data_IF_367399975269
#
_entry.id   IF_367399975269
#
_cell.length_a   1.000
_cell.length_b   1.000
_cell.length_c   1.000
_cell.angle_alpha   90.00
_cell.angle_beta   90.00
_cell.angle_gamma   90.00
#
_symmetry.space_group_name_H-M   'P 1'
#
loop_
_entity.id
_entity.type
_entity.pdbx_description
1 polymer ?
#
# COMPACT_ATOMS: atom_id res chain seq x y z
N UNK A 1 -10.77 -21.29 8.75
CA UNK A 1 -9.12 -21.20 9.39
C UNK A 1 -8.54 -20.16 8.70
N UNK A 2 -7.64 -19.36 9.16
CA UNK A 2 -6.28 -19.24 9.33
C UNK A 2 -4.96 -19.77 9.24
N UNK A 3 -4.18 -19.59 8.38
CA UNK A 3 -2.66 -20.08 8.28
C UNK A 3 -2.01 -20.15 9.53
N UNK A 4 -2.14 -21.17 9.78
CA UNK A 4 -1.05 -21.13 10.69
C UNK A 4 0.01 -22.09 11.06
N UNK A 5 1.31 -22.24 11.48
CA UNK A 5 1.92 -23.30 11.40
C UNK A 5 2.03 -24.12 12.31
N UNK A 6 2.61 -25.06 12.62
CA UNK A 6 3.31 -26.20 13.77
C UNK A 6 4.12 -25.80 14.08
N UNK A 7 4.26 -25.33 15.50
CA UNK A 7 4.63 -25.14 16.54
C UNK A 7 5.53 -26.08 17.48
N UNK A 8 6.85 -25.91 18.24
CA UNK A 8 7.37 -26.86 18.85
C UNK A 8 6.63 -27.50 19.50
N UNK A 9 5.37 -26.70 20.22
CA UNK A 9 4.65 -27.83 20.83
C UNK A 9 3.68 -28.78 20.69
N UNK A 10 3.10 -27.80 19.33
CA UNK A 10 2.73 -28.91 18.69
C UNK A 10 3.13 -30.41 18.15
N UNK A 11 4.47 -30.10 17.92
CA UNK A 11 5.31 -30.82 17.65
C UNK A 11 5.50 -32.22 19.00
N UNK A 12 5.95 -31.20 19.80
CA UNK A 12 5.41 -32.64 21.20
C UNK A 12 4.58 -33.27 21.12
N UNK A 13 3.32 -32.75 21.22
CA UNK A 13 2.10 -33.50 20.84
C UNK A 13 1.69 -34.19 20.21
N UNK A 14 2.39 -33.86 18.86
CA UNK A 14 2.40 -35.28 17.88
C UNK A 14 3.23 -36.11 17.63
N UNK A 15 4.11 -36.29 18.65
CA UNK A 15 5.30 -36.94 19.54
C UNK A 15 4.98 -38.25 20.07
N UNK A 16 3.72 -37.57 21.59
CA UNK A 16 2.85 -38.16 22.79
C UNK A 16 1.94 -38.69 22.18
N UNK A 17 1.28 -38.30 21.12
CA UNK A 17 0.38 -38.89 20.30
C UNK A 17 0.32 -40.04 19.73
N UNK A 18 1.76 -40.24 18.72
CA UNK A 18 2.22 -41.48 17.76
C UNK A 18 2.98 -42.10 19.08
N UNK A 19 3.56 -41.82 19.90
CA UNK A 19 4.27 -43.10 21.24
C UNK A 19 2.46 -43.65 21.58
N UNK A 20 1.54 -43.19 21.57
CA UNK A 20 0.34 -43.63 22.21
C UNK A 20 -0.53 -44.29 21.07
N UNK A 21 0.22 -44.57 20.19
CA UNK A 21 -0.59 -44.88 18.25
C UNK A 21 -1.83 -44.45 18.24
N UNK A 22 -2.37 -43.06 18.66
CA UNK A 22 -2.72 -42.55 17.88
C UNK A 22 -3.02 -42.69 16.37
N UNK A 23 -4.12 -42.66 15.40
CA UNK A 23 -4.04 -42.55 14.28
C UNK A 23 -3.94 -40.49 13.67
N UNK A 24 -3.60 -40.67 12.30
CA UNK A 24 -3.59 -39.31 12.08
C UNK A 24 -4.62 -37.99 11.65
N UNK A 25 -5.91 -38.80 11.57
CA UNK A 25 -6.68 -38.19 11.70
C UNK A 25 -7.25 -37.45 13.51
N UNK A 26 -7.31 -38.51 14.73
CA UNK A 26 -6.89 -37.48 16.35
C UNK A 26 -6.12 -36.90 16.64
N UNK A 27 -4.90 -36.84 15.96
CA UNK A 27 -3.66 -35.94 16.49
C UNK A 27 -4.52 -34.65 15.45
N UNK A 28 -5.09 -34.57 14.21
CA UNK A 28 -5.43 -33.91 13.79
C UNK A 28 -6.50 -32.53 14.47
N UNK A 29 -7.68 -33.58 15.04
CA UNK A 29 -8.80 -33.06 15.63
C UNK A 29 -8.12 -32.35 16.55
N UNK A 30 -7.47 -33.03 17.49
CA UNK A 30 -6.72 -32.50 18.97
C UNK A 30 -5.63 -30.93 18.51
N UNK A 31 -5.00 -31.22 17.73
CA UNK A 31 -4.54 -30.02 17.62
C UNK A 31 -5.07 -28.80 16.18
N UNK A 32 -6.61 -28.83 15.83
CA UNK A 32 -7.03 -28.57 15.02
C UNK A 32 -6.55 -28.12 13.39
N UNK A 33 -5.45 -28.96 13.51
CA UNK A 33 -5.20 -29.25 11.90
C UNK A 33 -5.59 -29.82 10.83
N UNK A 34 -5.35 -29.78 9.53
CA UNK A 34 -6.25 -30.42 8.65
C UNK A 34 -5.23 -31.65 9.03
N UNK A 35 -5.60 -32.92 8.80
CA UNK A 35 -4.85 -34.11 8.90
C UNK A 35 -4.00 -34.31 7.45
N UNK A 36 -4.00 -33.88 6.74
CA UNK A 36 -2.89 -33.74 5.43
C UNK A 36 -1.66 -32.53 6.02
N UNK A 37 -2.03 -31.14 7.37
CA UNK A 37 -0.81 -30.96 7.26
C UNK A 37 -0.08 -32.29 8.32
N UNK A 38 -0.78 -32.60 9.12
CA UNK A 38 -0.33 -33.76 10.19
C UNK A 38 0.61 -34.73 9.57
N UNK A 39 -0.11 -34.99 8.73
CA UNK A 39 0.67 -36.35 7.28
C UNK A 39 1.59 -35.58 6.57
N UNK A 40 1.73 -34.52 6.35
CA UNK A 40 2.69 -34.06 5.92
C UNK A 40 4.04 -33.78 6.55
N UNK A 41 3.85 -32.99 7.74
CA UNK A 41 4.53 -32.91 8.86
C UNK A 41 5.55 -33.91 9.51
N UNK A 42 4.65 -34.66 9.15
CA UNK A 42 5.11 -36.49 10.46
C UNK A 42 5.88 -37.72 9.05
N UNK A 43 5.68 -37.52 7.50
CA UNK A 43 6.00 -37.91 6.63
C UNK A 43 7.44 -37.01 6.12
N UNK A 44 7.33 -35.70 6.31
CA UNK A 44 8.53 -35.00 5.84
C UNK A 44 9.92 -34.95 6.72
N UNK A 45 8.98 -35.42 7.90
CA UNK A 45 10.35 -35.34 8.94
C UNK A 45 10.66 -36.50 9.84
N UNK A 46 10.04 -38.05 9.41
CA UNK A 46 10.32 -39.11 9.77
C UNK A 46 11.74 -39.72 9.42
N UNK A 47 12.89 -39.85 11.17
CA UNK A 47 14.08 -40.04 10.60
C UNK A 47 14.01 -41.43 10.83
N UNK A 48 15.80 -42.23 10.68
CA UNK A 48 15.11 -43.57 10.79
C UNK A 48 15.37 -44.02 12.70
N UNK A 49 14.82 -43.30 13.03
CA UNK A 49 14.78 -43.41 14.91
C UNK A 49 13.38 -43.17 14.89
N UNK A 50 12.72 -42.63 14.08
CA UNK A 50 10.90 -42.47 14.42
C UNK A 50 11.26 -40.31 14.06
N UNK A 51 10.01 -39.95 14.74
CA UNK A 51 9.75 -38.80 14.63
C UNK A 51 10.55 -37.96 16.44
N UNK A 52 11.01 -36.79 16.05
CA UNK A 52 12.06 -36.06 17.10
C UNK A 52 11.54 -34.84 16.84
N UNK A 53 10.76 -34.24 17.93
CA UNK A 53 10.35 -32.77 17.98
C UNK A 53 11.15 -31.50 17.87
N UNK A 54 12.47 -31.58 18.70
CA UNK A 54 13.50 -31.09 18.61
C UNK A 54 14.16 -30.98 17.02
N UNK A 55 14.41 -32.12 16.58
CA UNK A 55 15.16 -32.11 15.36
C UNK A 55 14.58 -31.54 14.23
N UNK A 56 12.96 -31.85 14.39
CA UNK A 56 12.18 -31.11 13.33
C UNK A 56 12.05 -29.70 13.57
N UNK A 57 11.81 -29.09 14.53
CA UNK A 57 12.08 -27.54 14.50
C UNK A 57 13.49 -27.08 14.10
N UNK A 58 14.66 -27.61 14.76
CA UNK A 58 16.13 -26.93 13.80
C UNK A 58 15.72 -26.98 12.39
N UNK A 59 15.42 -28.16 11.70
CA UNK A 59 15.43 -28.60 10.17
C UNK A 59 14.11 -27.39 9.79
N UNK A 60 12.99 -27.01 10.14
CA UNK A 60 11.96 -26.36 9.68
C UNK A 60 12.52 -24.81 9.70
N UNK A 61 13.12 -24.81 10.76
CA UNK A 61 14.07 -23.36 11.39
C UNK A 61 15.07 -23.21 9.91
N UNK A 62 16.17 -23.80 9.84
CA UNK A 62 16.90 -24.01 8.98
C UNK A 62 16.36 -24.01 7.55
N UNK A 63 14.92 -24.45 7.11
CA UNK A 63 14.06 -24.26 5.71
C UNK A 63 13.70 -22.58 5.52
N UNK A 64 13.72 -22.29 6.87
CA UNK A 64 12.97 -20.58 6.65
C UNK A 64 14.34 -19.88 6.66
N UNK A 65 15.56 -19.84 6.93
CA UNK A 65 16.34 -19.34 7.03
C UNK A 65 17.53 -19.75 5.40
N UNK A 66 17.20 -20.99 5.08
CA UNK A 66 17.55 -21.11 3.73
C UNK A 66 16.66 -20.83 2.35
N UNK A 67 15.45 -20.35 2.91
CA UNK A 67 14.45 -19.71 1.46
C UNK A 67 15.07 -18.67 0.89
N UNK A 68 15.57 -19.07 0.36
CA UNK A 68 15.54 -17.96 -0.52
C UNK A 68 15.81 -18.05 -1.45
N UNK A 69 14.04 -16.83 -1.84
CA UNK A 69 13.18 -16.81 -3.29
C UNK A 69 14.33 -16.71 -4.01
N UNK A 70 14.40 -16.40 -5.50
CA UNK A 70 15.34 -15.63 -6.61
C UNK A 70 15.51 -14.47 -6.15
N UNK A 71 16.96 -14.66 -5.88
CA UNK A 71 17.37 -13.27 -5.15
C UNK A 71 18.26 -12.41 -6.48
N UNK A 72 17.65 -11.90 -6.87
CA UNK A 72 17.55 -10.93 -8.49
C UNK A 72 18.85 -9.94 -7.74
N UNK A 73 18.85 -9.53 -6.46
CA UNK A 73 19.54 -8.63 -6.34
C UNK A 73 21.42 -9.49 -5.67
N UNK A 74 21.79 -10.02 -6.28
CA UNK A 74 22.92 -10.50 -6.71
C UNK A 74 24.17 -9.52 -6.20
N UNK A 75 25.42 -9.77 -5.73
CA UNK A 75 26.38 -9.04 -5.37
C UNK A 75 26.73 -7.87 -6.67
N UNK A 76 26.36 -8.48 -7.65
CA UNK A 76 26.90 -7.71 -9.21
C UNK A 76 25.84 -6.58 -9.44
N UNK A 77 24.48 -6.91 -9.36
CA UNK A 77 23.04 -5.80 -9.34
C UNK A 77 23.38 -4.94 -8.29
N UNK A 78 23.79 -5.08 -7.11
CA UNK A 78 24.15 -4.51 -6.19
C UNK A 78 25.44 -3.27 -6.51
N UNK A 79 26.36 -4.00 -6.59
CA UNK A 79 26.98 -2.96 -7.35
C UNK A 79 27.01 -1.83 -8.04
N UNK A 80 25.99 -2.27 -9.31
CA UNK A 80 25.44 -1.75 -10.39
C UNK A 80 24.28 -0.45 -10.02
N UNK A 81 23.64 -1.05 -8.98
CA UNK A 81 22.62 0.23 -8.67
C UNK A 81 23.13 1.28 -7.85
N UNK A 82 24.54 1.00 -7.08
CA UNK A 82 25.28 1.76 -6.23
C UNK A 82 25.76 2.68 -7.16
N UNK A 83 26.35 2.11 -7.97
CA UNK A 83 27.04 3.32 -9.03
C UNK A 83 26.13 3.77 -9.75
N UNK A 84 25.07 3.14 -10.36
CA UNK A 84 24.03 4.24 -10.73
C UNK A 84 23.89 5.01 -9.86
N UNK A 85 23.28 4.86 -8.82
CA UNK A 85 22.89 5.78 -7.40
C UNK A 85 23.60 6.69 -7.40
N UNK A 86 25.26 6.63 -7.26
CA UNK A 86 25.83 7.97 -7.07
C UNK A 86 25.98 8.63 -8.02
N UNK A 87 25.49 8.26 -9.78
CA UNK A 87 25.32 9.20 -10.36
C UNK A 87 24.39 9.79 -10.74
N UNK A 88 23.15 10.11 -9.11
CA UNK A 88 22.43 10.75 -9.29
C UNK A 88 20.60 10.02 -9.83
N UNK A 89 20.72 9.04 -10.40
CA UNK A 89 19.98 8.67 -11.31
C UNK A 89 18.89 8.09 -10.38
N UNK A 90 17.21 7.93 -11.08
CA UNK A 90 16.27 7.87 -10.16
C UNK A 90 16.16 5.88 -10.23
N UNK A 91 15.70 5.40 -9.59
CA UNK A 91 15.58 3.77 -9.24
C UNK A 91 14.66 3.93 -10.47
N UNK A 92 13.55 4.42 -10.86
CA UNK A 92 13.01 4.16 -12.20
C UNK A 92 13.19 4.34 -13.61
N UNK A 93 14.88 5.67 -13.69
CA UNK A 93 15.80 5.21 -14.32
C UNK A 93 16.61 4.10 -14.45
N UNK A 94 17.34 3.66 -13.42
CA UNK A 94 18.32 2.41 -13.39
C UNK A 94 17.37 1.31 -13.74
N UNK A 95 15.89 0.57 -13.72
CA UNK A 95 15.52 -0.17 -14.01
C UNK A 95 14.81 -0.35 -15.40
N UNK A 96 14.99 0.93 -15.85
CA UNK A 96 14.65 1.13 -17.29
C UNK A 96 15.38 0.91 -17.98
N UNK A 97 16.70 1.84 -18.03
CA UNK A 97 18.09 1.40 -18.68
C UNK A 97 18.55 0.08 -18.62
N UNK A 98 18.49 -0.35 -17.83
CA UNK A 98 19.32 -1.98 -17.45
C UNK A 98 18.34 -3.21 -18.77
N UNK A 99 17.14 -2.36 -18.47
CA UNK A 99 16.25 -3.60 -19.69
C UNK A 99 16.41 -2.89 -20.55
N UNK A 100 16.88 -1.84 -21.11
CA UNK A 100 17.40 -1.00 -22.62
C UNK A 100 18.34 -1.92 -22.95
N UNK A 101 19.29 -1.85 -22.40
CA UNK A 101 20.55 -2.62 -22.33
C UNK A 101 20.65 -3.83 -22.65
N UNK A 102 19.51 -5.05 -21.95
CA UNK A 102 19.44 -6.20 -21.82
C UNK A 102 20.42 -6.53 -21.14
N UNK A 103 20.56 -5.62 -20.02
CA UNK A 103 21.45 -6.09 -18.53
C UNK A 103 20.51 -7.10 -17.87
N UNK A 104 20.59 -7.60 -16.83
CA UNK A 104 19.84 -8.20 -15.79
C UNK A 104 19.83 -6.68 -15.29
N UNK A 105 18.24 -6.72 -14.75
CA UNK A 105 17.72 -5.92 -14.24
C UNK A 105 16.89 -6.35 -12.99
N UNK A 106 16.40 -5.81 -12.27
CA UNK A 106 15.31 -5.29 -11.33
C UNK A 106 14.08 -4.70 -11.26
N UNK A 107 13.16 -4.80 -10.74
CA UNK A 107 12.06 -4.00 -10.70
C UNK A 107 12.62 -2.86 -9.56
N UNK A 108 11.82 -1.70 -10.22
CA UNK A 108 11.93 -0.55 -9.13
C UNK A 108 11.79 -0.68 -8.08
N UNK A 109 10.77 -1.33 -7.36
CA UNK A 109 10.62 -1.53 -6.36
C UNK A 109 11.12 -1.98 -5.44
N UNK A 110 11.74 -3.34 -6.26
CA UNK A 110 12.89 -3.90 -5.75
C UNK A 110 14.16 -2.98 -4.84
N UNK A 111 14.66 -2.12 -6.48
CA UNK A 111 15.66 -0.96 -5.52
C UNK A 111 15.19 0.16 -4.74
N UNK A 112 13.99 0.41 -4.55
CA UNK A 112 13.76 0.98 -3.62
C UNK A 112 13.41 0.63 -2.15
N UNK A 113 13.00 -1.17 -1.94
CA UNK A 113 12.96 -2.06 -0.65
C UNK A 113 14.44 -2.06 -0.06
N UNK A 114 15.32 -2.00 -1.44
CA UNK A 114 17.20 -2.44 -1.25
C UNK A 114 17.49 -1.01 -0.58
N UNK A 115 17.07 0.19 -0.86
CA UNK A 115 17.41 1.59 -0.14
C UNK A 115 16.97 2.05 1.06
N UNK A 116 15.50 1.17 1.25
CA UNK A 116 15.03 1.06 2.28
C UNK A 116 15.85 0.55 3.68
N UNK A 117 15.90 -0.78 3.24
CA UNK A 117 16.70 -1.58 4.19
C UNK A 117 17.82 -1.12 4.51
N UNK A 118 18.79 -0.79 3.73
CA UNK A 118 20.14 0.20 4.12
C UNK A 118 19.54 1.14 4.67
N UNK A 119 18.51 1.85 4.48
CA UNK A 119 18.31 3.20 5.41
C UNK A 119 18.30 2.52 7.14
N UNK A 120 17.39 1.52 6.95
CA UNK A 120 16.90 0.95 8.41
C UNK A 120 18.09 0.25 8.93
N UNK A 121 19.31 -0.19 8.16
CA UNK A 121 20.78 -0.64 9.01
C UNK A 121 21.45 0.53 9.09
N UNK A 122 21.05 1.88 8.94
CA UNK A 122 22.65 2.98 8.97
C UNK A 122 22.36 3.75 8.07
N UNK A 123 22.45 3.24 6.78
CA UNK A 123 23.44 3.64 6.03
C UNK A 123 22.51 4.64 5.14
N UNK A 124 23.02 5.30 3.88
CA UNK A 124 23.56 6.51 3.49
C UNK A 124 22.72 6.32 2.31
N UNK A 125 22.52 5.65 1.83
CA UNK A 125 21.90 5.19 -0.07
C UNK A 125 21.00 6.13 -0.52
N UNK A 126 19.78 6.31 0.93
CA UNK A 126 18.76 7.16 0.08
C UNK A 126 19.03 8.82 0.06
N UNK A 127 20.46 9.45 0.65
CA UNK A 127 20.81 10.59 0.26
C UNK A 127 21.35 10.46 -1.46
N UNK A 128 21.91 9.30 -2.11
CA UNK A 128 21.65 9.88 -3.75
C UNK A 128 20.27 9.64 -4.18
N UNK A 129 19.23 9.76 -3.86
CA UNK A 129 18.26 10.00 -4.16
C UNK A 129 17.63 11.20 -5.33
N UNK A 130 17.50 11.35 -6.71
CA UNK A 130 17.94 12.79 -7.05
C UNK A 130 16.28 13.59 -6.42
N UNK A 131 15.62 12.85 -5.90
CA UNK A 131 14.80 13.48 -5.24
C UNK A 131 14.15 12.79 -3.65
N UNK A 132 14.54 13.92 -2.81
CA UNK A 132 14.50 13.29 -1.48
C UNK A 132 12.81 13.30 -1.24
N UNK A 133 12.57 12.14 -0.30
CA UNK A 133 11.05 12.09 -0.20
C UNK A 133 10.92 13.40 0.49
N UNK A 134 11.03 14.73 0.33
CA UNK A 134 10.22 15.99 0.52
C UNK A 134 8.96 15.78 0.89
N UNK A 135 8.26 16.02 1.61
CA UNK A 135 7.27 15.72 2.07
C UNK A 135 6.73 17.03 1.87
N UNK A 136 5.94 16.94 0.53
CA UNK A 136 5.09 18.14 0.19
C UNK A 136 4.52 19.03 1.64
N UNK A 137 5.22 20.47 1.69
CA UNK A 137 5.15 21.06 3.04
C UNK A 137 3.19 21.41 2.65
N UNK A 138 2.48 20.73 3.53
CA UNK A 138 0.83 21.06 3.01
C UNK A 138 1.30 22.38 3.29
N UNK A 139 0.35 23.42 2.09
CA UNK A 139 0.32 25.09 2.12
C UNK A 139 -0.37 25.20 3.47
N UNK A 140 0.28 25.73 4.12
CA UNK A 140 -0.09 26.31 5.38
C UNK A 140 -2.03 27.17 4.71
N UNK A 141 -2.85 26.85 5.61
CA UNK A 141 -3.78 27.43 5.70
C UNK A 141 -3.66 28.91 5.79
N UNK A 142 -2.89 29.69 4.89
CA UNK A 142 -2.97 31.12 5.26
C UNK A 142 -4.51 31.16 4.98
N UNK A 143 -5.55 31.68 6.39
CA UNK A 143 -6.66 32.12 5.87
C UNK A 143 -6.82 32.97 5.15
N UNK A 144 -7.53 32.79 4.07
CA UNK A 144 -8.10 33.27 2.62
C UNK A 144 -8.11 35.32 2.92
N UNK A 145 -7.06 35.81 2.95
CA UNK A 145 -7.82 36.99 3.17
C UNK A 145 -8.41 38.13 2.33
N UNK A 146 -8.63 36.88 1.13
CA UNK A 146 -10.11 37.44 0.28
C UNK A 146 -10.90 37.92 1.14
N UNK A 147 -11.46 38.66 1.17
CA UNK A 147 -12.88 39.57 2.31
C UNK A 147 -13.90 38.16 1.85
N UNK A 148 -14.45 37.52 2.63
CA UNK A 148 -15.43 36.66 2.81
C UNK A 148 -16.57 37.37 2.53
N UNK A 149 -17.77 37.01 2.16
CA UNK A 149 -19.09 37.78 1.97
C UNK A 149 -19.46 37.27 3.34
N UNK A 150 -19.85 38.40 4.32
CA UNK A 150 -20.26 38.96 5.12
C UNK A 150 -22.06 37.98 5.43
N UNK A 151 -22.29 37.44 6.43
CA UNK A 151 -23.41 36.79 6.59
C UNK A 151 -23.82 35.70 5.59
N UNK A 152 -23.09 35.73 4.76
CA UNK A 152 -23.41 34.24 3.59
C UNK A 152 -24.60 32.94 4.33
N UNK A 153 -25.05 32.65 3.37
CA UNK A 153 -25.58 31.46 4.31
C UNK A 153 -25.33 30.28 3.41
N UNK A 154 -24.70 29.48 4.06
CA UNK A 154 -24.05 28.14 3.54
C UNK A 154 -24.73 26.94 3.03
N UNK A 155 -24.52 26.97 1.70
CA UNK A 155 -25.48 26.04 0.82
C UNK A 155 -25.86 24.65 2.08
N UNK A 156 -25.47 23.91 2.89
CA UNK A 156 -25.79 23.61 3.97
C UNK A 156 -26.89 23.37 4.67
N UNK A 157 -27.40 25.22 4.38
CA UNK A 157 -28.69 25.80 5.59
C UNK A 157 -29.64 25.90 3.98
N UNK A 158 -29.48 25.20 3.08
CA UNK A 158 -30.76 25.25 2.16
C UNK A 158 -31.70 24.42 2.80
N UNK A 159 -32.89 24.66 2.43
CA UNK A 159 -34.32 23.91 2.56
C UNK A 159 -34.19 22.41 1.67
N UNK A 160 -34.96 21.30 2.71
CA UNK A 160 -35.36 20.40 1.58
C UNK A 160 -35.82 20.47 0.70
N UNK A 161 -36.83 21.49 0.42
CA UNK A 161 -37.54 21.57 -0.97
C UNK A 161 -36.78 21.84 -2.07
N UNK A 162 -35.84 22.71 -1.71
CA UNK A 162 -35.05 23.17 -2.47
C UNK A 162 -34.06 22.19 -2.93
N UNK A 163 -33.41 21.43 -2.38
CA UNK A 163 -32.39 20.40 -2.83
C UNK A 163 -33.27 19.53 -3.34
N UNK A 164 -34.63 18.77 -3.11
CA UNK A 164 -35.45 18.10 -3.87
C UNK A 164 -36.08 18.09 -5.23
N UNK A 165 -36.25 19.95 -5.55
CA UNK A 165 -36.36 20.44 -6.75
C UNK A 165 -38.10 20.27 -6.62
N UNK A 166 -38.50 19.97 -5.58
CA UNK A 166 -39.59 20.25 -5.75
C UNK A 166 -40.61 21.03 -6.08
N UNK A 167 -40.50 22.43 -6.02
CA UNK A 167 -41.19 23.78 -6.52
C UNK A 167 -40.58 24.81 -7.10
N UNK A 168 -40.94 25.13 -7.97
CA UNK A 168 -40.37 26.62 -8.54
C UNK A 168 -40.12 27.77 -7.51
N UNK A 169 -39.28 28.79 -7.98
CA UNK A 169 -38.75 29.67 -7.63
C UNK A 169 -37.88 29.88 -6.40
N UNK A 170 -36.83 28.58 -6.59
CA UNK A 170 -35.74 28.38 -5.89
C UNK A 170 -34.71 28.86 -7.13
N UNK A 171 -34.13 30.13 -7.15
CA UNK A 171 -33.68 30.59 -7.58
C UNK A 171 -31.99 30.41 -6.87
N UNK A 172 -31.02 29.78 -8.14
CA UNK A 172 -29.64 29.72 -7.54
C UNK A 172 -28.92 31.09 -8.14
N UNK A 173 -27.89 31.92 -7.98
CA UNK A 173 -26.72 32.82 -8.50
C UNK A 173 -25.93 32.55 -8.39
N UNK A 174 -25.25 32.21 -9.94
CA UNK A 174 -23.63 32.07 -9.68
C UNK A 174 -23.30 33.69 -10.93
N UNK A 175 -22.02 33.95 -10.63
CA UNK A 175 -21.16 34.93 -11.11
C UNK A 175 -20.02 34.58 -11.84
N UNK A 176 -20.04 34.84 -13.43
CA UNK A 176 -18.89 34.34 -14.16
C UNK A 176 -18.03 35.62 -14.48
N UNK A 177 -16.54 35.68 -13.95
CA UNK A 177 -15.94 36.79 -13.40
C UNK A 177 -14.89 36.49 -14.65
N UNK A 178 -15.09 37.49 -15.79
CA UNK A 178 -14.07 37.41 -17.17
C UNK A 178 -12.44 37.59 -16.74
N UNK A 179 -11.36 37.58 -17.37
CA UNK A 179 -10.28 37.54 -16.99
C UNK A 179 -9.83 39.25 -16.73
N UNK A 180 -9.05 39.25 -15.84
CA UNK A 180 -8.75 40.33 -15.26
C UNK A 180 -9.83 41.79 -14.15
N UNK A 181 -11.10 40.69 -13.59
CA UNK A 181 -12.17 41.24 -13.43
C UNK A 181 -12.73 42.54 -14.32
N UNK A 182 -12.57 42.75 -15.28
CA UNK A 182 -12.83 43.30 -16.50
C UNK A 182 -14.48 43.15 -17.25
N UNK A 183 -14.95 42.21 -16.55
CA UNK A 183 -16.66 41.84 -17.14
C UNK A 183 -17.08 40.93 -16.34
N UNK A 184 -18.29 40.86 -15.66
CA UNK A 184 -18.93 39.69 -15.10
C UNK A 184 -20.30 39.66 -16.36
N UNK A 185 -20.73 38.15 -15.66
CA UNK A 185 -22.05 37.60 -16.15
C UNK A 185 -22.86 36.96 -14.96
N UNK A 186 -23.93 37.64 -14.37
CA UNK A 186 -24.99 37.13 -13.60
C UNK A 186 -25.34 35.91 -14.03
N UNK A 187 -25.46 34.94 -13.52
CA UNK A 187 -26.03 33.63 -13.99
C UNK A 187 -27.32 33.32 -13.11
N UNK A 188 -28.42 33.40 -13.34
CA UNK A 188 -29.86 32.90 -12.15
C UNK A 188 -30.32 32.03 -12.81
N UNK A 189 -30.73 31.08 -12.19
CA UNK A 189 -30.78 29.91 -12.23
C UNK A 189 -32.22 29.14 -11.84
N UNK A 190 -33.40 28.69 -12.14
CA UNK A 190 -34.25 28.16 -11.41
C UNK A 190 -34.33 26.44 -11.27
N UNK A 191 -34.18 25.76 -9.87
CA UNK A 191 -33.54 24.60 -9.68
C UNK A 191 -34.60 23.50 -10.76
N UNK A 192 -35.71 23.97 -10.22
CA UNK A 192 -36.83 22.58 -10.40
C UNK A 192 -36.62 22.54 -12.25
N UNK A 193 -37.28 24.25 -13.02
CA UNK A 193 -37.78 24.36 -14.03
C UNK A 193 -36.15 24.50 -14.72
N UNK A 194 -34.74 24.70 -14.35
CA UNK A 194 -33.32 24.73 -15.48
C UNK A 194 -33.76 26.20 -16.03
N UNK A 195 -34.46 26.98 -15.33
CA UNK A 195 -34.57 27.91 -16.49
C UNK A 195 -33.63 29.08 -16.03
N UNK A 196 -32.97 29.99 -17.18
CA UNK A 196 -32.06 30.30 -17.04
C UNK A 196 -31.97 31.84 -17.54
N UNK A 197 -31.66 32.87 -16.43
CA UNK A 197 -31.56 34.16 -16.94
C UNK A 197 -30.01 34.74 -16.92
N UNK A 198 -29.54 35.24 -17.73
CA UNK A 198 -28.13 35.42 -18.06
C UNK A 198 -27.86 37.11 -18.14
N UNK A 199 -27.26 38.04 -17.04
CA UNK A 199 -27.09 39.44 -17.78
C UNK A 199 -25.72 39.66 -17.49
N UNK A 200 -25.26 40.45 -18.26
CA UNK A 200 -23.97 40.93 -18.88
C UNK A 200 -23.58 41.86 -17.36
N UNK A 201 -22.65 42.40 -16.93
CA UNK A 201 -23.00 43.22 -15.76
C UNK A 201 -21.33 44.29 -16.37
N UNK A 202 -21.75 44.91 -16.37
CA UNK A 202 -20.53 46.19 -16.81
C UNK A 202 -19.78 46.36 -15.47
N UNK A 203 -18.35 45.93 -16.03
CA UNK A 203 -17.05 46.02 -14.58
C UNK A 203 -16.99 47.31 -14.44
#
# INVERSE_FOLDING_TARGET
>A
MGYRRVTLEDRIVIKVSLDVGLSRSEIADKLGFNKSTIGREITRNKGRRGYRPRQVQIKAEARIETKQGPYKMNPVMMSLILERLKLRWSPEQISHRLRIEGQPYVSTETIYNFIAEDQKNGGELWRHLRRSRRRRKRCFPSEDRRGMIQKARPISKRSQKANHWQRKGHWERDLMVGKNHKSAVLVITDRKSRFNKFRKLDG
#
